data_IF_220562635415
#
_entry.id   IF_220562635415
#
_cell.length_a   1.000
_cell.length_b   1.000
_cell.length_c   1.000
_cell.angle_alpha   90.00
_cell.angle_beta   90.00
_cell.angle_gamma   90.00
#
_symmetry.space_group_name_H-M   'P 1'
#
loop_
_entity.id
_entity.type
_entity.pdbx_description
1 polymer ?
#
# COMPACT_ATOMS: atom_id res chain seq x y z
N UNK A 1 32.47 -6.46 -64.93
CA UNK A 1 33.60 -5.92 -63.76
C UNK A 1 33.05 -5.19 -62.36
N UNK A 2 32.14 -6.27 -61.99
CA UNK A 2 31.70 -5.57 -60.71
C UNK A 2 32.58 -4.64 -59.61
N UNK A 3 32.41 -4.12 -59.40
CA UNK A 3 33.31 -2.82 -58.08
C UNK A 3 33.48 -3.37 -56.64
N UNK A 4 34.63 -4.04 -55.88
CA UNK A 4 34.38 -4.40 -54.57
C UNK A 4 34.81 -3.48 -53.82
N UNK A 5 34.91 -2.25 -54.11
CA UNK A 5 35.15 -0.68 -52.94
C UNK A 5 34.20 -0.32 -51.75
N UNK A 6 32.70 -0.85 -52.37
CA UNK A 6 31.78 -0.54 -51.81
C UNK A 6 31.02 -0.73 -50.28
N UNK A 7 31.69 -2.58 -50.19
CA UNK A 7 31.30 -3.26 -49.18
C UNK A 7 32.38 -2.76 -47.81
N UNK A 8 33.62 -2.94 -48.10
CA UNK A 8 34.98 -2.44 -47.41
C UNK A 8 34.96 -1.42 -46.46
N UNK A 9 33.89 -0.20 -47.32
CA UNK A 9 33.99 1.75 -46.67
C UNK A 9 32.27 1.00 -46.08
N UNK A 10 31.64 0.64 -45.43
CA UNK A 10 30.69 0.19 -44.77
C UNK A 10 31.29 -0.06 -43.20
N UNK A 11 32.18 -1.17 -43.62
CA UNK A 11 32.26 -2.27 -42.26
C UNK A 11 33.76 -1.08 -41.31
N UNK A 12 34.34 -0.58 -42.16
CA UNK A 12 35.21 0.51 -41.22
C UNK A 12 34.74 1.76 -40.80
N UNK A 13 33.43 2.43 -41.56
CA UNK A 13 32.79 3.20 -41.32
C UNK A 13 31.89 2.99 -39.45
N UNK A 14 31.88 2.05 -39.57
CA UNK A 14 31.07 1.12 -38.75
C UNK A 14 32.18 0.71 -37.29
N UNK A 15 33.29 0.48 -37.06
CA UNK A 15 34.24 0.25 -37.05
C UNK A 15 34.83 2.06 -35.91
N UNK A 16 34.56 2.57 -37.22
CA UNK A 16 35.35 3.91 -36.16
C UNK A 16 34.44 4.81 -35.94
N UNK A 17 32.85 4.54 -36.33
CA UNK A 17 31.65 4.87 -35.12
C UNK A 17 31.88 3.80 -33.87
N UNK A 18 31.87 2.69 -33.79
CA UNK A 18 32.33 2.12 -32.50
C UNK A 18 33.25 2.64 -31.67
N UNK A 19 34.86 3.05 -32.64
CA UNK A 19 35.55 3.53 -31.41
C UNK A 19 35.69 4.70 -31.57
N UNK A 20 34.61 6.01 -31.80
CA UNK A 20 34.65 7.09 -31.25
C UNK A 20 33.71 7.38 -30.72
N UNK A 21 32.48 6.15 -30.11
CA UNK A 21 31.38 6.87 -29.35
C UNK A 21 30.89 6.13 -28.94
N UNK A 22 31.57 4.43 -28.65
CA UNK A 22 31.68 3.55 -27.64
C UNK A 22 32.78 3.66 -26.87
N UNK A 23 32.63 3.76 -25.38
CA UNK A 23 34.17 3.88 -24.47
C UNK A 23 34.63 2.59 -24.85
N UNK A 24 36.38 2.91 -24.87
CA UNK A 24 37.26 2.06 -25.73
C UNK A 24 37.09 0.66 -24.65
N UNK A 25 37.70 -0.26 -25.46
CA UNK A 25 36.94 -1.80 -24.33
C UNK A 25 36.89 -1.95 -22.79
N UNK A 26 37.40 -1.00 -22.19
CA UNK A 26 37.24 -0.97 -20.95
C UNK A 26 36.01 -0.23 -19.97
N UNK A 27 35.82 0.32 -21.10
CA UNK A 27 34.47 1.30 -20.80
C UNK A 27 32.90 0.64 -20.83
N UNK A 28 33.30 -0.15 -21.95
CA UNK A 28 32.19 -1.19 -22.16
C UNK A 28 32.29 -2.00 -21.09
N UNK A 29 33.06 -2.91 -20.84
CA UNK A 29 33.31 -3.85 -19.80
C UNK A 29 32.86 -3.40 -18.20
N UNK A 30 33.08 -1.98 -18.03
CA UNK A 30 32.93 -1.53 -16.83
C UNK A 30 31.27 -1.03 -17.00
N UNK A 31 31.09 -0.75 -17.84
CA UNK A 31 29.15 -0.58 -18.30
C UNK A 31 28.85 -1.97 -18.19
N UNK A 32 28.82 -3.15 -18.91
CA UNK A 32 28.38 -4.67 -18.73
C UNK A 32 28.46 -4.89 -17.15
N UNK A 33 29.25 -5.01 -16.28
CA UNK A 33 30.05 -4.84 -14.86
C UNK A 33 28.35 -3.97 -14.80
N UNK A 34 28.09 -2.74 -14.83
CA UNK A 34 27.44 -2.23 -13.76
C UNK A 34 25.85 -2.85 -14.10
N UNK A 35 25.57 -2.97 -15.63
CA UNK A 35 24.27 -3.29 -16.17
C UNK A 35 24.04 -5.00 -15.19
N UNK A 36 24.92 -5.22 -15.49
CA UNK A 36 24.87 -7.06 -14.47
C UNK A 36 24.74 -6.82 -13.25
N UNK A 37 25.62 -5.74 -12.50
CA UNK A 37 25.26 -5.93 -11.05
C UNK A 37 23.73 -5.17 -11.07
N UNK A 38 23.00 -4.31 -11.48
CA UNK A 38 21.78 -3.82 -11.42
C UNK A 38 20.64 -4.99 -11.64
N UNK A 39 21.04 -5.33 -13.18
CA UNK A 39 20.06 -6.65 -12.99
C UNK A 39 20.47 -7.48 -11.58
N UNK A 40 21.45 -8.20 -11.10
CA UNK A 40 21.18 -9.06 -9.72
C UNK A 40 20.78 -8.50 -8.82
N UNK A 41 20.89 -7.02 -8.70
CA UNK A 41 20.06 -6.55 -7.57
C UNK A 41 18.60 -6.63 -7.79
N UNK A 42 18.41 -6.32 -9.03
CA UNK A 42 16.74 -6.22 -9.06
C UNK A 42 16.15 -8.15 -9.28
N UNK A 43 17.00 -8.72 -10.17
CA UNK A 43 16.50 -10.24 -9.73
C UNK A 43 16.07 -10.27 -8.01
N UNK A 44 17.23 -9.82 -7.39
CA UNK A 44 17.34 -10.52 -5.74
C UNK A 44 15.96 -9.92 -4.97
N UNK A 45 16.05 -8.14 -4.79
CA UNK A 45 15.22 -7.49 -4.85
C UNK A 45 13.33 -8.14 -5.50
N UNK A 46 13.48 -8.66 -6.54
CA UNK A 46 12.04 -8.80 -6.65
C UNK A 46 11.80 -10.51 -6.66
N UNK A 47 12.76 -11.30 -6.00
CA UNK A 47 12.66 -12.42 -5.10
C UNK A 47 12.20 -11.67 -3.91
N UNK A 48 12.42 -11.19 -3.19
CA UNK A 48 12.05 -10.56 -2.02
C UNK A 48 10.36 -9.96 -1.89
N UNK A 49 10.84 -9.02 -2.72
CA UNK A 49 9.45 -8.29 -2.75
C UNK A 49 7.88 -9.05 -3.47
N UNK A 50 8.40 -10.29 -3.90
CA UNK A 50 7.68 -11.42 -4.13
C UNK A 50 6.88 -12.14 -3.27
N UNK A 51 7.70 -12.22 -1.84
CA UNK A 51 7.05 -12.94 -0.42
C UNK A 51 5.80 -12.61 -0.23
N UNK A 52 4.84 -13.52 -0.21
CA UNK A 52 4.08 -13.62 0.42
C UNK A 52 3.96 -12.64 1.80
N UNK A 53 3.00 -11.18 2.20
CA UNK A 53 3.03 -10.41 3.28
C UNK A 53 2.57 -11.77 4.73
N UNK A 54 2.94 -11.56 5.97
CA UNK A 54 2.61 -12.48 7.10
C UNK A 54 1.17 -11.89 7.64
N UNK A 55 0.92 -12.93 7.57
CA UNK A 55 -0.68 -12.95 8.57
C UNK A 55 -0.23 -12.75 9.77
N UNK A 56 -1.86 -11.98 9.98
CA UNK A 56 -2.08 -11.59 11.29
C UNK A 56 -3.33 -12.21 12.14
N UNK A 57 -3.07 -12.11 13.29
CA UNK A 57 -4.70 -12.76 14.02
C UNK A 57 -4.83 -11.51 14.06
N UNK A 58 -6.40 -11.45 13.99
CA UNK A 58 -7.37 -9.59 13.81
C UNK A 58 -7.82 -9.70 15.55
N UNK A 59 -7.97 -10.45 16.15
CA UNK A 59 -7.91 -10.01 17.65
C UNK A 59 -6.99 -9.89 18.30
N UNK A 60 -5.48 -10.26 17.87
CA UNK A 60 -4.20 -10.24 18.84
C UNK A 60 -3.94 -8.85 18.29
N UNK A 61 -4.01 -8.53 16.83
CA UNK A 61 -4.01 -7.33 16.48
C UNK A 61 -4.67 -5.99 17.12
N UNK A 62 -6.01 -5.85 17.44
CA UNK A 62 -6.97 -5.49 17.90
C UNK A 62 -6.32 -4.98 19.55
N UNK A 63 -5.97 -6.34 20.25
CA UNK A 63 -5.64 -6.21 21.32
C UNK A 63 -4.26 -5.16 21.61
N UNK A 64 -3.33 -5.26 20.42
CA UNK A 64 -2.03 -4.71 20.50
C UNK A 64 -2.43 -3.51 20.31
N UNK A 65 -3.14 -3.22 19.06
CA UNK A 65 -3.54 -1.38 19.36
C UNK A 65 -4.04 -1.04 20.34
N UNK A 66 -5.31 -1.48 20.96
CA UNK A 66 -5.79 -0.68 22.17
C UNK A 66 -4.77 -0.99 23.61
N UNK A 67 -3.66 -2.10 23.60
CA UNK A 67 -2.70 -1.84 24.45
C UNK A 67 -1.95 -0.91 24.42
N UNK A 68 -1.48 -0.61 23.25
CA UNK A 68 -0.41 0.81 22.74
C UNK A 68 -1.52 2.12 23.00
N UNK A 69 -2.61 2.23 22.76
CA UNK A 69 -3.34 3.45 23.21
C UNK A 69 -4.04 3.19 24.47
N UNK A 70 -3.36 2.53 25.27
CA UNK A 70 -4.63 2.52 26.74
C UNK A 70 -5.60 2.16 26.86
N UNK A 71 -6.37 1.64 26.00
CA UNK A 71 -7.96 1.76 25.70
C UNK A 71 -8.28 0.43 26.00
N UNK A 72 -9.35 -0.08 25.99
CA UNK A 72 -10.22 -1.58 26.29
C UNK A 72 -10.38 -1.72 24.65
N UNK A 73 -10.50 -3.38 24.37
CA UNK A 73 -11.26 -3.42 23.37
C UNK A 73 -12.59 -3.88 23.41
N UNK A 74 -13.45 -3.27 22.90
CA UNK A 74 -15.10 -3.02 22.51
C UNK A 74 -15.56 -3.39 21.38
N UNK A 75 -16.67 -3.68 21.54
CA UNK A 75 -17.61 -4.01 20.33
C UNK A 75 -17.55 -3.07 19.53
N UNK A 76 -16.75 -3.34 17.62
CA UNK A 76 -16.12 -2.52 16.59
C UNK A 76 -14.43 -2.59 16.58
N UNK A 77 -13.87 -2.91 17.70
CA UNK A 77 -12.54 -2.66 17.81
C UNK A 77 -11.92 -3.83 16.84
N UNK A 78 -12.34 -4.87 17.17
CA UNK A 78 -11.82 -5.88 16.00
C UNK A 78 -11.86 -5.60 14.75
N UNK A 79 -13.52 -5.10 14.07
CA UNK A 79 -13.40 -4.91 12.65
C UNK A 79 -12.53 -3.72 12.68
N UNK A 80 -12.41 -2.18 13.13
CA UNK A 80 -11.65 -1.46 12.46
C UNK A 80 -10.05 -2.53 12.71
N UNK A 81 -10.02 -2.69 13.87
CA UNK A 81 -8.37 -3.11 14.15
C UNK A 81 -7.83 -4.44 12.77
N UNK A 82 -8.83 -4.53 11.84
CA UNK A 82 -8.99 -5.40 10.65
C UNK A 82 -8.76 -4.86 9.61
N UNK A 83 -9.35 -3.69 9.25
CA UNK A 83 -8.75 -2.45 8.78
C UNK A 83 -7.58 -1.76 8.33
N UNK A 84 -7.78 -1.47 9.44
CA UNK A 84 -5.88 -0.34 9.94
C UNK A 84 -4.61 -1.60 9.56
N UNK A 85 -4.78 -3.26 10.19
CA UNK A 85 -4.10 -4.48 9.78
C UNK A 85 -3.70 -4.34 8.16
N UNK A 86 -4.96 -4.28 7.77
CA UNK A 86 -4.85 -5.08 5.88
C UNK A 86 -4.05 -3.76 5.58
N UNK A 87 -4.64 -2.56 5.89
CA UNK A 87 -3.63 -1.37 5.19
C UNK A 87 -2.48 -1.41 5.38
N UNK A 88 -2.15 -1.33 6.83
CA UNK A 88 -0.69 -1.28 7.05
C UNK A 88 0.26 -2.14 6.36
N UNK A 89 -0.20 -3.77 6.40
CA UNK A 89 0.25 -4.82 5.64
C UNK A 89 0.34 -4.31 4.38
N UNK A 90 -0.63 -3.80 3.54
CA UNK A 90 -0.38 -3.20 2.08
C UNK A 90 0.57 -2.17 2.06
N UNK A 91 0.89 -1.51 3.12
CA UNK A 91 2.13 0.18 3.08
C UNK A 91 3.80 -0.85 3.91
N UNK A 92 3.84 -1.60 4.62
CA UNK A 92 4.87 -1.54 5.35
C UNK A 92 5.16 -3.06 4.75
N UNK A 93 4.51 -3.83 4.09
CA UNK A 93 5.23 -5.59 3.73
C UNK A 93 6.63 -5.10 2.54
N UNK A 94 7.27 -5.96 2.42
CA UNK A 94 8.49 -5.69 1.68
C UNK A 94 8.00 -5.06 0.30
N UNK A 95 8.99 -4.50 0.24
CA UNK A 95 8.87 -3.38 -0.82
C UNK A 95 7.77 -2.10 -1.00
N UNK A 96 7.40 -2.70 0.04
CA UNK A 96 5.75 -1.37 0.23
C UNK A 96 5.00 -1.49 -0.47
N UNK A 97 4.28 -0.40 -0.78
CA UNK A 97 2.75 -0.49 -1.69
C UNK A 97 3.20 -0.47 -3.15
N UNK A 98 3.28 -1.67 -4.21
CA UNK A 98 4.15 -1.94 -4.96
C UNK A 98 2.79 -1.30 -6.64
N UNK A 99 1.43 -1.87 -6.39
CA UNK A 99 0.47 -1.30 -7.35
C UNK A 99 0.79 -0.18 -8.15
N UNK A 100 1.06 0.78 -7.60
CA UNK A 100 2.01 2.18 -8.61
C UNK A 100 3.45 2.38 -8.64
N UNK A 101 4.10 1.11 -8.80
CA UNK A 101 5.52 1.33 -9.02
C UNK A 101 5.80 0.98 -10.37
N UNK A 102 6.74 1.71 -11.28
CA UNK A 102 7.11 2.73 -12.63
C UNK A 102 8.29 1.83 -12.69
N UNK A 103 9.39 1.54 -12.06
CA UNK A 103 10.79 1.13 -12.16
C UNK A 103 10.48 -0.48 -11.59
N UNK A 104 10.96 -1.08 -12.63
CA UNK A 104 12.36 -2.55 -11.90
C UNK A 104 12.71 -2.59 -10.55
N UNK A 105 12.07 -3.18 -9.25
CA UNK A 105 11.55 -4.59 -9.71
C UNK A 105 10.12 -4.50 -9.38
N UNK A 106 9.53 -3.56 -9.03
CA UNK A 106 8.06 -3.64 -9.07
C UNK A 106 7.35 -3.65 -10.43
N UNK A 107 7.42 -3.23 -11.33
CA UNK A 107 7.26 -2.67 -12.70
C UNK A 107 7.34 -4.63 -13.29
N UNK A 108 7.66 -5.23 -12.74
CA UNK A 108 7.93 -6.26 -13.40
C UNK A 108 7.25 -7.58 -12.97
N UNK A 109 6.80 -7.26 -11.76
CA UNK A 109 6.07 -8.19 -10.50
C UNK A 109 4.17 -7.96 -10.88
N UNK A 110 3.82 -8.91 -10.93
CA UNK A 110 2.42 -9.13 -11.31
C UNK A 110 1.69 -9.65 -9.90
N UNK A 111 1.60 -10.62 -9.40
CA UNK A 111 1.42 -11.13 -7.72
C UNK A 111 0.86 -10.70 -7.02
N UNK A 112 2.01 -9.37 -6.67
CA UNK A 112 2.13 -8.67 -5.33
C UNK A 112 1.01 -7.38 -6.01
N UNK A 113 0.89 -6.68 -6.78
CA UNK A 113 0.36 -6.05 -6.89
C UNK A 113 -1.00 -5.93 -7.49
N UNK A 114 -1.34 -7.09 -7.89
CA UNK A 114 -2.65 -7.85 -7.82
C UNK A 114 -3.62 -8.33 -6.63
N UNK A 115 -2.44 -8.93 -6.21
CA UNK A 115 -3.27 -8.69 -4.56
C UNK A 115 -3.55 -7.99 -3.51
N UNK A 116 -2.29 -6.17 -3.69
CA UNK A 116 -2.90 -5.22 -2.93
C UNK A 116 -3.92 -4.56 -3.43
N UNK A 117 -4.16 -5.09 -5.50
CA UNK A 117 -5.49 -4.02 -5.68
C UNK A 117 -6.68 -4.76 -5.20
N UNK A 118 -6.86 -6.01 -5.06
CA UNK A 118 -7.63 -7.16 -4.22
C UNK A 118 -7.88 -6.70 -2.98
N UNK A 119 -7.11 -6.17 -2.15
CA UNK A 119 -6.66 -6.37 -0.25
C UNK A 119 -7.43 -4.43 -0.29
N UNK A 120 -7.52 -3.77 -1.27
CA UNK A 120 -7.38 -2.32 -1.40
C UNK A 120 -9.19 -2.27 -1.68
N UNK A 121 -9.39 -3.10 -2.54
CA UNK A 121 -11.41 -3.00 -2.64
C UNK A 121 -11.84 -3.62 -1.46
N UNK A 122 -11.22 -4.69 -0.88
CA UNK A 122 -12.35 -5.27 0.60
C UNK A 122 -12.14 -4.11 1.50
N UNK A 123 -10.69 -3.06 1.66
CA UNK A 123 -10.53 -2.66 2.25
C UNK A 123 -11.43 -1.25 2.45
N UNK A 124 -11.71 -0.84 1.26
CA UNK A 124 -12.44 0.39 0.47
C UNK A 124 -13.73 -0.23 0.89
N UNK A 125 -14.62 -1.16 1.29
CA UNK A 125 -15.46 -1.67 1.12
C UNK A 125 -15.93 -1.60 2.65
N UNK A 126 -14.91 -2.07 3.46
CA UNK A 126 -14.82 -1.81 4.88
C UNK A 126 -15.08 -0.77 5.38
N UNK A 127 -14.20 0.12 4.96
CA UNK A 127 -13.89 1.53 4.97
C UNK A 127 -15.53 2.40 5.12
N UNK A 128 -16.23 1.90 3.95
CA UNK A 128 -17.75 2.50 3.91
C UNK A 128 -18.74 1.46 4.56
N UNK A 129 -18.74 0.57 5.10
CA UNK A 129 -18.96 -0.13 5.91
C UNK A 129 -19.41 0.47 7.65
N UNK A 130 -18.26 0.29 8.00
CA UNK A 130 -17.55 1.03 8.95
C UNK A 130 -18.57 2.08 9.08
N UNK A 131 -18.13 3.53 7.92
CA UNK A 131 -18.61 4.68 8.20
C UNK A 131 -20.16 4.91 8.17
N UNK A 132 -20.73 3.70 7.28
CA UNK A 132 -22.20 3.90 6.95
C UNK A 132 -23.42 3.29 8.40
N UNK A 133 -22.76 2.10 8.63
CA UNK A 133 -23.44 1.33 9.32
C UNK A 133 -22.73 1.25 10.92
N UNK A 134 -21.65 0.93 11.09
CA UNK A 134 -21.24 0.88 12.67
C UNK A 134 -21.82 2.37 13.35
N UNK A 135 -21.22 3.55 12.09
CA UNK A 135 -21.40 5.00 13.08
C UNK A 135 -22.70 5.41 13.38
N UNK A 136 -23.78 4.59 12.21
CA UNK A 136 -24.93 4.97 11.81
C UNK A 136 -26.13 4.75 13.16
N UNK A 137 -25.37 3.40 13.68
CA UNK A 137 -26.22 2.16 14.86
C UNK A 137 -26.19 3.11 16.23
N UNK A 138 -24.82 3.96 16.50
CA UNK A 138 -25.40 4.77 18.00
C UNK A 138 -25.85 5.72 17.97
N UNK A 139 -27.07 5.67 18.18
CA UNK A 139 -28.02 6.75 18.64
C UNK A 139 -28.33 8.03 17.80
N UNK A 140 -27.67 8.95 16.96
CA UNK A 140 -27.72 10.17 17.19
C UNK A 140 -27.69 9.91 15.23
N UNK A 141 -27.44 9.50 14.57
CA UNK A 141 -27.38 9.62 13.01
C UNK A 141 -26.95 10.40 12.49
N UNK A 142 -25.66 10.51 13.20
CA UNK A 142 -24.63 12.04 12.76
C UNK A 142 -23.30 10.95 12.10
N UNK A 143 -22.80 11.56 11.22
CA UNK A 143 -21.84 10.60 10.42
C UNK A 143 -20.35 10.52 11.44
N UNK A 144 -19.52 9.72 11.78
CA UNK A 144 -18.51 9.80 12.85
C UNK A 144 -17.18 10.66 11.88
N UNK A 145 -16.64 11.80 12.14
CA UNK A 145 -15.77 12.75 11.46
C UNK A 145 -14.76 12.10 11.29
N UNK A 146 -13.85 11.14 11.87
CA UNK A 146 -12.94 10.78 11.16
C UNK A 146 -13.14 9.62 10.20
N UNK A 147 -14.02 8.56 10.32
CA UNK A 147 -14.47 7.64 9.36
C UNK A 147 -15.16 8.26 8.27
N UNK A 148 -15.79 9.54 8.38
CA UNK A 148 -15.97 10.38 7.05
C UNK A 148 -14.60 10.88 6.52
N UNK A 149 -13.90 11.39 7.12
CA UNK A 149 -12.20 11.79 6.64
C UNK A 149 -11.26 10.36 6.14
N UNK A 150 -11.69 9.07 6.78
CA UNK A 150 -11.02 8.12 5.99
C UNK A 150 -11.39 7.51 4.87
N UNK A 151 -12.58 7.45 4.70
CA UNK A 151 -13.11 6.74 3.51
C UNK A 151 -12.62 7.42 2.23
N UNK A 152 -12.68 8.48 1.80
CA UNK A 152 -12.16 8.95 0.75
C UNK A 152 -10.29 8.96 0.69
N UNK A 153 -9.56 8.92 1.88
CA UNK A 153 -8.21 8.85 1.32
C UNK A 153 -8.22 6.94 0.88
N UNK A 154 -8.63 6.37 1.54
CA UNK A 154 -8.63 4.79 0.91
C UNK A 154 -9.33 4.82 -0.41
N UNK A 155 -10.13 5.57 -0.56
CA UNK A 155 -10.50 5.94 -2.03
C UNK A 155 -10.12 6.84 -3.31
N UNK A 156 -8.72 7.03 -2.82
CA UNK A 156 -7.85 7.91 -4.20
C UNK A 156 -7.41 6.89 -5.01
N UNK A 157 -6.81 7.42 -5.78
CA UNK A 157 -6.41 6.65 -7.19
C UNK A 157 -5.12 5.72 -6.66
N UNK A 158 -4.98 4.26 -7.08
CA UNK A 158 -4.06 3.23 -6.23
C UNK A 158 -2.64 3.10 -7.38
N UNK A 159 -2.93 4.66 -8.43
CA UNK A 159 -1.52 4.07 -9.50
C UNK A 159 -1.18 5.69 -9.25
N UNK A 160 -1.14 6.61 -8.55
CA UNK A 160 -0.62 8.23 -8.21
C UNK A 160 0.62 7.03 -7.54
N UNK A 161 1.81 8.08 -8.55
CA UNK A 161 3.05 7.59 -8.03
C UNK A 161 3.27 9.02 -7.46
N UNK A 162 3.37 10.29 -7.55
CA UNK A 162 3.91 11.54 -7.37
C UNK A 162 2.59 12.67 -7.20
N UNK A 163 2.68 12.98 -5.70
CA UNK A 163 1.96 14.36 -5.49
C UNK A 163 0.65 14.17 -5.64
N UNK A 164 -0.62 13.88 -5.24
CA UNK A 164 0.29 13.30 -3.75
C UNK A 164 0.45 11.98 -4.21
N UNK A 165 1.32 11.24 -3.52
CA UNK A 165 1.33 9.54 -3.55
C UNK A 165 -0.02 9.10 -2.79
N UNK A 166 -0.21 7.86 -3.59
CA UNK A 166 -1.24 7.04 -3.26
C UNK A 166 -0.87 6.32 -1.93
N UNK A 167 0.65 6.14 -1.06
CA UNK A 167 0.86 5.68 0.11
C UNK A 167 0.51 6.80 1.25
N UNK A 168 0.80 8.26 0.41
CA UNK A 168 0.61 9.39 1.93
C UNK A 168 -0.68 9.88 2.11
N UNK A 169 -1.79 9.21 1.24
CA UNK A 169 -3.51 9.07 0.92
C UNK A 169 -3.25 8.38 1.91
N UNK A 170 -3.19 7.28 1.86
CA UNK A 170 -3.54 5.76 2.57
C UNK A 170 -2.96 5.90 3.91
N UNK A 171 -1.80 6.60 4.11
CA UNK A 171 -1.26 6.87 5.45
C UNK A 171 -2.15 7.59 6.45
N UNK A 172 -2.68 8.81 5.71
CA UNK A 172 -3.54 9.81 6.50
C UNK A 172 -4.92 8.89 6.80
N UNK A 173 -5.58 8.41 5.75
CA UNK A 173 -6.86 7.49 5.80
C UNK A 173 -6.23 6.18 7.71
N UNK A 174 -5.12 5.82 7.51
CA UNK A 174 -4.63 4.93 8.38
C UNK A 174 -5.04 5.83 9.86
N UNK A 175 -4.59 7.15 9.82
CA UNK A 175 -4.41 8.07 11.11
C UNK A 175 -5.70 8.26 11.56
N UNK A 176 -6.85 8.68 10.44
CA UNK A 176 -7.92 9.08 10.71
C UNK A 176 -9.11 7.75 11.28
N UNK A 177 -8.41 6.32 10.80
CA UNK A 177 -9.09 5.11 11.32
C UNK A 177 -8.91 4.72 12.82
N UNK A 178 -7.13 5.24 12.94
CA UNK A 178 -6.42 4.94 14.08
C UNK A 178 -7.22 6.14 15.46
N UNK A 179 -7.53 7.39 14.89
CA UNK A 179 -8.31 8.39 15.88
C UNK A 179 -9.91 7.67 16.03
N UNK A 180 -10.40 7.33 15.04
CA UNK A 180 -11.33 6.46 15.50
C UNK A 180 -11.77 5.12 16.66
N UNK A 181 -10.51 4.66 15.92
CA UNK A 181 -10.79 3.37 17.22
C UNK A 181 -10.19 3.51 18.55
N UNK A 182 -9.59 5.01 18.93
CA UNK A 182 -9.22 5.35 19.69
C UNK A 182 -10.35 5.79 20.77
N UNK A 183 -11.59 6.73 19.91
CA UNK A 183 -12.29 6.83 20.45
C UNK A 183 -13.83 5.61 20.59
N UNK A 184 -13.76 4.76 20.01
CA UNK A 184 -14.26 3.25 20.40
C UNK A 184 -14.87 3.00 21.64
N UNK A 185 -13.45 3.02 22.60
CA UNK A 185 -13.98 2.70 24.10
C UNK A 185 -14.46 4.20 24.96
N UNK A 186 -14.65 5.23 24.36
CA UNK A 186 -15.70 5.89 25.40
C UNK A 186 -16.79 5.93 24.54
N UNK A 187 -16.87 6.11 23.33
CA UNK A 187 -18.67 5.39 22.49
C UNK A 187 -19.29 4.48 23.36
N UNK A 188 -18.43 3.16 24.03
CA UNK A 188 -19.10 2.05 24.20
C UNK A 188 -19.40 2.27 25.78
N UNK A 189 -18.62 3.16 26.66
CA UNK A 189 -19.11 3.75 27.69
C UNK A 189 -20.17 4.48 27.85
N UNK A 190 -20.41 5.44 26.89
CA UNK A 190 -21.59 6.52 27.24
C UNK A 190 -22.73 5.32 26.96
N UNK A 191 -22.48 4.38 26.22
CA UNK A 191 -23.71 3.45 25.75
C UNK A 191 -24.11 2.48 26.99
N UNK A 192 -23.24 2.21 27.69
CA UNK A 192 -23.66 1.65 28.78
C UNK A 192 -24.29 2.28 30.20
N UNK A 193 -24.01 3.34 30.06
CA UNK A 193 -24.30 4.25 31.29
C UNK A 193 -26.05 4.97 31.15
N UNK A 194 -26.33 4.57 29.86
CA UNK A 194 -27.67 5.12 29.69
C UNK A 194 -28.93 4.12 30.27
N UNK A 195 -29.33 3.92 31.21
CA UNK A 195 -30.25 2.80 31.83
C UNK A 195 -31.09 3.35 31.33
N UNK A 196 -32.06 2.03 30.61
CA UNK A 196 -33.31 2.12 30.12
C UNK A 196 -34.32 2.39 31.13
N UNK A 197 -34.89 3.61 31.20
CA UNK A 197 -35.77 3.76 32.20
C UNK A 197 -36.89 3.70 31.44
N UNK A 198 -37.50 1.88 31.29
CA UNK A 198 -38.83 1.97 31.24
C UNK A 198 -40.10 2.50 32.46
N UNK A 199 -39.87 3.82 32.35
CA UNK A 199 -41.54 3.74 32.62
C UNK A 199 -42.33 3.05 32.35
N UNK A 200 -42.95 1.80 33.47
CA UNK A 200 -44.28 0.99 33.51
C UNK A 200 -45.39 2.07 33.88
N UNK A 201 -46.64 2.37 32.94
CA UNK A 201 -47.03 2.90 33.25
C UNK A 201 -48.01 2.30 34.43
N UNK A 202 -48.28 2.67 35.43
CA UNK A 202 -49.55 2.03 36.53
C UNK A 202 -50.73 2.21 35.51
#
# INVERSE_FOLDING_TARGET
MSNPAGAAGLGQKLRDFSDDYLPGGSGLRWLGGLLGIYLLITIILGIYWSMAPSRFDVREQAAAYAAEDGIQVVTGSVTTASLMGVMETLLDKPGGYLHNDIFPPGLWLDNIPNWEYGALIQSRDLARALREVLSRSQSQSTEDKDLAAAEPRFNFQSDSWILPATEAEYRTGLEYTRSYFRRLSDLSLIHISEPTRRTIPS
#
